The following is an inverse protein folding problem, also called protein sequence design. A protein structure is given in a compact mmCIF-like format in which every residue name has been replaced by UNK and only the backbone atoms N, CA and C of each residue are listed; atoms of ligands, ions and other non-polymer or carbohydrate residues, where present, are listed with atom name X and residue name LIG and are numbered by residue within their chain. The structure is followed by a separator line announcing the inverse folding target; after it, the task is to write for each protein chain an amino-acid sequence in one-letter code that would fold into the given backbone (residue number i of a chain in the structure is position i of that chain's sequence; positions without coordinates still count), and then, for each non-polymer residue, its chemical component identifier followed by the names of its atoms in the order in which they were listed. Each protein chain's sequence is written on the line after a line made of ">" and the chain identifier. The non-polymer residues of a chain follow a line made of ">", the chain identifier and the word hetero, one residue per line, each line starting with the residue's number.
data_IF_469679126473
#
_entry.id   IF_469679126473
#
_cell.length_a   1.000
_cell.length_b   1.000
_cell.length_c   1.000
_cell.angle_alpha   90.00
_cell.angle_beta   90.00
_cell.angle_gamma   90.00
#
_symmetry.space_group_name_H-M   'P 1'
#
loop_
_entity.id
_entity.type
_entity.pdbx_description
1 polymer ?
#
# COMPACT_ATOMS: atom_id res chain seq x y z
N UNK A 1 10.25 10.25 -5.78
CA UNK A 1 9.94 9.94 -6.82
C UNK A 1 8.21 9.57 -7.22
N UNK A 2 7.84 10.13 -8.03
CA UNK A 2 6.25 10.18 -8.70
C UNK A 2 6.44 8.52 -9.16
N UNK A 3 5.28 7.62 -9.00
CA UNK A 3 5.27 6.17 -9.73
C UNK A 3 5.14 6.19 -11.33
N UNK A 4 5.87 5.87 -12.28
CA UNK A 4 5.82 6.46 -13.87
C UNK A 4 4.84 5.13 -14.08
N UNK A 5 3.51 4.17 -13.06
CA UNK A 5 2.48 3.84 -13.98
C UNK A 5 1.26 4.21 -12.96
N UNK A 6 1.72 4.94 -12.22
CA UNK A 6 0.32 5.75 -11.18
C UNK A 6 -0.73 5.16 -11.62
N UNK A 7 -0.82 6.26 -13.04
CA UNK A 7 -2.39 6.35 -13.33
C UNK A 7 -3.02 5.12 -13.93
N UNK A 8 -2.28 3.69 -14.09
CA UNK A 8 -2.88 2.05 -14.21
C UNK A 8 -3.22 1.34 -12.98
N UNK A 9 -2.62 2.33 -11.51
CA UNK A 9 -2.79 1.51 -10.24
C UNK A 9 -3.24 2.19 -8.98
N UNK A 10 -3.12 3.60 -9.59
CA UNK A 10 -3.99 4.26 -8.53
C UNK A 10 -4.70 4.97 -9.18
N UNK A 11 -5.56 6.35 -8.16
CA UNK A 11 -6.33 7.06 -8.32
C UNK A 11 -5.66 8.00 -7.69
N UNK A 12 -5.62 9.26 -7.93
CA UNK A 12 -4.58 10.35 -7.46
C UNK A 12 -2.96 9.84 -7.66
N UNK A 13 -2.25 11.09 -7.23
CA UNK A 13 -1.25 11.17 -6.68
C UNK A 13 -0.23 10.33 -5.57
N UNK A 14 0.76 9.37 -6.00
CA UNK A 14 1.75 8.85 -5.19
C UNK A 14 3.13 9.14 -5.42
N UNK A 15 3.17 8.90 -4.68
CA UNK A 15 5.37 9.42 -4.27
C UNK A 15 6.18 8.06 -3.99
N UNK A 16 7.05 7.32 -4.74
CA UNK A 16 7.60 6.65 -4.03
C UNK A 16 9.29 6.96 -4.00
N UNK A 17 9.81 6.92 -2.64
CA UNK A 17 11.01 7.24 -2.08
C UNK A 17 11.56 5.75 -1.70
N UNK A 18 12.74 4.88 -2.54
CA UNK A 18 13.40 4.15 -2.03
C UNK A 18 14.45 4.31 -0.71
N UNK A 19 14.43 3.62 -0.11
CA UNK A 19 15.27 3.63 0.82
C UNK A 19 16.63 2.48 1.01
N UNK A 20 16.05 1.21 0.14
CA UNK A 20 16.87 -0.22 0.21
C UNK A 20 17.13 -0.12 -1.58
N UNK A 21 18.67 -0.17 -1.79
CA UNK A 21 18.59 -0.29 -3.79
C UNK A 21 18.24 -2.26 -3.43
N UNK A 22 17.98 -2.59 -4.71
CA UNK A 22 18.43 -3.62 -5.29
C UNK A 22 19.59 -4.29 -5.33
N UNK A 23 19.85 -5.46 -4.45
CA UNK A 23 21.25 -6.06 -3.91
C UNK A 23 21.93 -5.68 -3.35
N UNK A 24 21.69 -4.83 -2.24
CA UNK A 24 22.23 -4.03 -1.38
C UNK A 24 21.83 -4.77 0.27
N UNK A 25 20.63 -5.27 0.29
CA UNK A 25 20.11 -5.93 1.08
C UNK A 25 19.07 -6.79 0.54
N UNK A 26 18.88 -8.24 1.37
CA UNK A 26 17.36 -8.76 0.93
C UNK A 26 16.00 -8.58 1.59
N UNK A 27 15.54 -6.95 2.10
CA UNK A 27 14.62 -6.39 1.96
C UNK A 27 14.51 -5.25 1.03
N UNK A 28 13.81 -5.01 -0.15
CA UNK A 28 13.09 -3.88 -0.19
C UNK A 28 12.19 -2.69 0.98
N UNK A 29 12.70 -1.61 1.04
CA UNK A 29 12.40 -0.41 2.08
C UNK A 29 12.16 0.69 1.04
N UNK A 30 10.90 0.86 0.92
CA UNK A 30 10.76 2.15 0.35
C UNK A 30 9.37 3.11 1.40
N UNK A 31 9.42 4.51 1.29
CA UNK A 31 8.19 5.66 2.03
C UNK A 31 7.91 5.61 0.65
N UNK A 32 6.39 5.45 0.65
CA UNK A 32 5.41 5.85 -0.03
C UNK A 32 4.28 6.87 0.68
N UNK A 33 4.37 8.09 -0.41
CA UNK A 33 3.47 9.02 0.30
C UNK A 33 2.31 9.27 -0.74
N UNK A 34 1.23 9.31 -0.48
CA UNK A 34 -0.09 9.73 -0.75
C UNK A 34 -0.91 10.96 -0.91
N UNK A 35 -1.19 11.88 -1.88
CA UNK A 35 -2.18 12.89 -1.54
C UNK A 35 -3.57 12.60 -1.00
N UNK A 36 -4.32 13.55 -0.50
CA UNK A 36 -5.43 13.21 -0.07
C UNK A 36 -6.51 12.87 -1.25
N UNK A 37 -7.19 11.84 -0.66
CA UNK A 37 -7.78 11.06 -1.50
C UNK A 37 -7.62 9.92 -2.60
N UNK A 38 -5.94 9.93 -2.65
CA UNK A 38 -5.51 8.77 -3.26
C UNK A 38 -5.16 7.71 -2.78
N UNK A 39 -5.64 6.34 -3.92
CA UNK A 39 -5.38 5.05 -3.16
C UNK A 39 -4.97 4.29 -4.44
N UNK A 40 -4.52 2.94 -3.92
CA UNK A 40 -4.04 2.58 -4.79
C UNK A 40 -5.20 1.20 -5.10
N UNK A 41 -5.20 0.56 -6.36
CA UNK A 41 -6.16 -0.60 -6.47
C UNK A 41 -6.10 -1.81 -5.60
N UNK A 42 -7.01 -2.58 -5.73
CA UNK A 42 -6.92 -3.61 -5.20
C UNK A 42 -6.00 -4.83 -5.65
N UNK A 43 -5.05 -5.12 -5.03
CA UNK A 43 -4.23 -6.05 -5.48
C UNK A 43 -3.62 -7.48 -4.15
N UNK A 44 -2.86 -8.30 -4.74
CA UNK A 44 -2.42 -9.50 -4.40
C UNK A 44 -1.06 -9.01 -4.35
N UNK A 45 0.12 -9.50 -3.34
CA UNK A 45 1.02 -9.58 -3.20
C UNK A 45 1.44 -11.48 -3.14
N UNK A 46 1.55 -12.14 -4.59
CA UNK A 46 1.85 -13.62 -4.27
C UNK A 46 3.28 -14.26 -3.84
N UNK A 47 2.95 -15.39 -3.43
CA UNK A 47 4.07 -16.26 -2.99
C UNK A 47 4.09 -17.49 -2.53
N UNK A 48 4.77 -18.25 -3.17
CA UNK A 48 4.68 -19.82 -2.95
C UNK A 48 5.12 -20.33 -1.26
N UNK A 49 5.94 -19.18 -0.95
CA UNK A 49 5.93 -19.33 1.14
C UNK A 49 6.70 -18.08 1.27
N UNK A 50 6.56 -17.53 2.16
CA UNK A 50 6.52 -16.23 2.99
C UNK A 50 6.02 -15.06 2.06
N UNK A 51 6.82 -13.67 1.78
CA UNK A 51 6.17 -13.02 1.29
C UNK A 51 5.05 -11.79 1.89
N UNK A 52 4.19 -11.11 0.74
CA UNK A 52 3.49 -10.34 1.70
C UNK A 52 4.45 -8.65 1.71
N UNK A 53 3.81 -8.01 2.60
CA UNK A 53 4.03 -6.51 2.93
C UNK A 53 3.77 -6.17 3.99
N UNK A 54 4.91 -5.06 4.82
CA UNK A 54 4.29 -4.54 6.19
C UNK A 54 4.36 -2.93 5.60
N UNK A 55 3.25 -2.38 6.15
CA UNK A 55 3.65 -0.48 6.42
C UNK A 55 3.11 -0.52 7.53
N UNK A 56 4.05 0.58 8.25
CA UNK A 56 3.95 1.41 8.69
C UNK A 56 3.41 2.91 8.31
N UNK A 57 2.93 3.55 8.76
CA UNK A 57 2.63 4.65 8.99
C UNK A 57 3.68 5.64 9.42
N UNK A 58 4.07 6.44 9.16
CA UNK A 58 5.10 7.74 9.46
C UNK A 58 4.77 8.82 9.44
N UNK A 59 3.75 9.49 8.67
CA UNK A 59 2.62 10.34 8.83
C UNK A 59 1.49 10.82 8.46
N UNK A 60 0.76 11.43 8.56
CA UNK A 60 -0.67 11.66 8.22
C UNK A 60 -1.57 10.59 8.50
N UNK A 61 -2.58 10.40 7.68
CA UNK A 61 -3.44 9.73 8.13
C UNK A 61 -4.11 9.00 6.96
N UNK A 62 -4.20 7.95 6.94
CA UNK A 62 -4.72 6.67 6.23
C UNK A 62 -5.71 5.55 5.64
N UNK A 63 -5.49 4.58 5.65
CA UNK A 63 -6.56 3.16 5.50
C UNK A 63 -5.81 2.35 4.92
N UNK A 64 -6.13 1.02 5.48
CA UNK A 64 -5.92 -0.38 4.84
C UNK A 64 -6.96 -1.54 4.97
N UNK A 65 -7.53 -1.92 3.74
CA UNK A 65 -8.83 -2.90 3.59
C UNK A 65 -8.20 -4.66 3.11
N UNK A 66 -8.69 -5.11 3.78
CA UNK A 66 -9.06 -6.45 3.29
C UNK A 66 -10.27 -6.87 2.81
N UNK A 67 -10.26 -7.42 1.41
CA UNK A 67 -11.63 -8.26 0.92
C UNK A 67 -12.37 -8.53 1.97
N UNK A 68 -13.35 -8.44 2.08
CA UNK A 68 -14.63 -8.96 2.99
C UNK A 68 -14.50 -8.29 4.30
N UNK A 69 -13.61 -7.26 4.56
CA UNK A 69 -13.13 -6.68 6.00
C UNK A 69 -13.42 -5.30 5.94
N UNK A 70 -13.92 -4.52 7.00
CA UNK A 70 -13.87 -2.81 7.29
C UNK A 70 -12.55 -2.23 7.25
N UNK A 71 -12.54 -1.18 6.53
CA UNK A 71 -11.12 -0.60 6.64
C UNK A 71 -10.96 -0.23 7.81
N UNK A 72 -9.11 -0.11 7.82
CA UNK A 72 -8.78 0.33 9.14
C UNK A 72 -7.81 1.39 9.13
N UNK A 73 -8.12 2.43 10.08
CA UNK A 73 -7.43 3.55 9.95
C UNK A 73 -5.92 3.13 10.68
N UNK A 74 -5.09 4.01 9.20
CA UNK A 74 -4.05 3.95 9.92
C UNK A 74 -2.88 5.55 10.74
N UNK A 75 -2.53 5.57 11.53
CA UNK A 75 -1.95 6.69 12.45
C UNK A 75 -0.85 6.59 12.15
N UNK A 76 0.14 7.52 12.93
CA UNK A 76 1.57 7.57 12.70
C UNK A 76 2.10 6.85 13.90
N UNK A 77 3.23 5.84 13.67
CA UNK A 77 3.24 4.55 14.34
C UNK A 77 2.57 3.06 14.68
N UNK A 78 1.48 3.11 13.81
CA UNK A 78 0.56 2.01 13.33
C UNK A 78 1.35 1.17 12.34
N UNK A 79 1.51 0.07 12.30
CA UNK A 79 1.87 -1.25 11.87
C UNK A 79 0.46 -2.36 11.24
N UNK A 80 1.18 -2.56 10.21
CA UNK A 80 0.25 -3.40 9.59
C UNK A 80 1.07 -4.71 8.84
N UNK A 81 0.57 -6.07 9.09
CA UNK A 81 1.12 -6.98 8.37
C UNK A 81 -0.07 -7.56 7.43
N UNK A 82 0.99 -7.66 6.17
CA UNK A 82 0.20 -8.32 4.91
C UNK A 82 0.30 -9.25 4.27
N UNK A 83 -0.44 -10.38 5.03
CA UNK A 83 0.14 -11.80 4.38
C UNK A 83 0.57 -11.77 2.78
N UNK A 84 0.97 -12.81 2.29
CA UNK A 84 1.08 -13.35 0.54
C UNK A 84 -0.52 -13.67 1.00
N UNK A 85 -1.07 -13.36 -0.23
CA UNK A 85 -2.28 -14.28 -1.09
C UNK A 85 -3.35 -13.22 0.00
N UNK A 86 -3.40 -12.19 0.21
CA UNK A 86 -4.34 -11.37 0.64
C UNK A 86 -4.89 -9.97 -0.03
N UNK A 87 -6.13 -10.13 -0.74
CA UNK A 87 -6.43 -8.55 -1.83
C UNK A 87 -7.00 -7.98 -0.56
N UNK A 88 -5.84 -6.87 -1.32
CA UNK A 88 -6.35 -5.36 -0.26
C UNK A 88 -5.90 -4.24 -1.07
N UNK A 89 -6.24 -3.11 -0.62
CA UNK A 89 -5.65 -1.73 -0.65
C UNK A 89 -5.11 -1.31 0.56
N UNK A 90 -4.80 0.09 0.14
CA UNK A 90 -4.32 1.06 1.18
C UNK A 90 -4.07 2.02 0.09
N UNK A 91 -4.09 3.36 1.17
CA UNK A 91 -4.26 5.03 0.96
C UNK A 91 -4.91 6.18 1.51
N UNK A 92 -4.31 7.26 1.31
CA UNK A 92 -4.66 8.42 1.84
C UNK A 92 -6.12 8.43 2.72
N UNK A 93 -6.24 9.63 3.82
CA UNK A 93 -7.37 9.88 3.61
C UNK A 93 -8.14 10.79 3.20
N UNK A 94 -9.40 11.02 2.86
CA UNK A 94 -10.15 11.81 2.35
C UNK A 94 -9.53 13.28 2.24
N UNK A 95 -9.02 13.77 3.12
CA UNK A 95 -9.14 14.90 3.16
C UNK A 95 -7.53 15.40 4.09
N UNK A 96 -6.85 13.99 4.28
CA UNK A 96 -5.19 14.12 4.73
C UNK A 96 -4.27 13.19 4.03
N UNK A 97 -2.90 13.77 3.40
CA UNK A 97 -2.15 13.22 3.24
C UNK A 97 -1.46 12.12 3.85
N UNK A 98 -1.18 11.08 3.25
CA UNK A 98 -0.48 9.49 4.27
C UNK A 98 0.92 9.33 3.61
N UNK A 99 1.61 8.84 4.40
CA UNK A 99 3.02 8.62 4.21
C UNK A 99 3.15 7.23 4.88
N UNK A 100 3.55 6.01 4.63
CA UNK A 100 4.14 4.87 5.05
C UNK A 100 5.23 4.16 4.52
N UNK A 101 5.88 3.51 5.70
CA UNK A 101 7.21 2.58 4.88
C UNK A 101 6.01 1.20 4.60
N UNK A 102 6.80 1.41 3.30
CA UNK A 102 6.72 -0.41 2.43
C UNK A 102 7.67 -1.13 2.81
N UNK A 103 7.67 -2.29 3.28
CA UNK A 103 8.65 -3.57 3.41
C UNK A 103 8.36 -4.56 2.64
N UNK A 104 8.54 -4.52 1.92
CA UNK A 104 8.28 -6.48 1.13
C UNK A 104 9.56 -7.23 1.60
N UNK A 105 7.98 -8.15 1.87
CA UNK A 105 9.04 -8.96 2.92
C UNK A 105 9.67 -10.29 1.74
N UNK A 106 10.51 -10.77 2.14
CA UNK A 106 10.95 -12.00 1.22
C UNK A 106 10.16 -13.46 0.88
N UNK A 107 9.98 -13.38 -0.39
CA UNK A 107 9.17 -14.31 -0.71
C UNK A 107 9.58 -15.35 -1.63
N UNK A 108 8.91 -16.38 -1.94
CA UNK A 108 9.42 -17.59 -3.04
C UNK A 108 8.64 -17.02 -4.36
N UNK A 109 9.39 -17.02 -5.55
CA UNK A 109 8.34 -16.40 -6.49
C UNK A 109 7.48 -15.92 -6.30
N UNK A 110 7.82 -15.12 -5.54
CA UNK A 110 7.07 -13.80 -5.52
C UNK A 110 6.83 -12.64 -6.52
N UNK A 111 5.24 -12.43 -7.00
CA UNK A 111 4.90 -11.83 -7.71
C UNK A 111 3.97 -10.71 -7.11
N UNK A 112 3.39 -9.72 -7.76
CA UNK A 112 2.03 -8.94 -7.67
C UNK A 112 1.00 -8.74 -8.73
N UNK A 113 -0.41 -8.81 -8.14
CA UNK A 113 -1.23 -9.30 -9.09
C UNK A 113 -2.20 -7.69 -8.68
N UNK A 114 -2.54 -6.72 -9.75
CA UNK A 114 -3.23 -5.94 -9.85
C UNK A 114 -4.52 -5.93 -10.49
N UNK A 115 -5.82 -5.41 -9.29
CA UNK A 115 -6.91 -5.77 -10.19
C UNK A 115 -7.51 -4.69 -9.96
N UNK A 116 -9.21 -4.38 -9.76
CA UNK A 116 -10.04 -3.76 -9.53
C UNK A 116 -9.60 -2.00 -9.23
N UNK A 117 -9.90 -0.89 -9.47
CA UNK A 117 -9.91 -0.06 -8.67
C UNK A 117 -10.53 -0.15 -7.08
N UNK A 118 -10.33 1.06 -6.55
CA UNK A 118 -10.89 1.03 -5.08
C UNK A 118 -12.93 1.89 -5.66
N UNK A 119 -13.66 1.49 -5.73
CA UNK A 119 -14.48 2.37 -6.39
C UNK A 119 -14.99 4.01 -5.35
N UNK A 120 -15.33 4.77 -5.86
CA UNK A 120 -15.28 6.13 -5.11
C UNK A 120 -16.75 5.32 -3.97
N UNK A 121 -17.77 4.63 -4.46
CA UNK A 121 -18.62 4.65 -3.65
C UNK A 121 -18.03 3.92 -2.46
N UNK A 122 -16.92 3.20 -2.07
CA UNK A 122 -16.83 2.20 -1.16
C UNK A 122 -15.63 3.32 -0.43
N UNK A 123 -15.32 4.01 -1.53
CA UNK A 123 -14.00 5.28 -0.96
C UNK A 123 -14.77 6.21 -0.03
N UNK A 124 -15.73 6.62 -0.34
CA UNK A 124 -16.73 7.82 0.62
C UNK A 124 -16.93 7.26 1.73
N UNK A 125 -17.45 6.05 2.36
CA UNK A 125 -17.33 5.80 3.36
C UNK A 125 -16.44 5.84 4.60
N UNK A 126 -15.49 5.97 3.58
CA UNK A 126 -14.55 6.38 5.13
C UNK A 126 -14.59 8.04 5.62
N UNK A 127 -14.05 7.95 7.02
CA UNK A 127 -14.42 8.87 7.59
C UNK A 127 -12.71 9.80 8.00
#
# INVERSE_FOLDING_TARGET
>A
MRLPFACYYFIGNSFLNPLTHPGECAVFLANVTFEPGCRNNWHIHHAKSGGGQILVCVAGRGYYQEEGNEAIEMKPGDCINIPAEVKHWHGAAPDEWFSHLAIEVPGENSSNEWLEPVSDEEYRKLK
#
